data_IF_756660883347
#
_entry.id   IF_756660883347
#
_cell.length_a   1.000
_cell.length_b   1.000
_cell.length_c   1.000
_cell.angle_alpha   90.00
_cell.angle_beta   90.00
_cell.angle_gamma   90.00
#
_symmetry.space_group_name_H-M   'P 1'
#
loop_
_entity.id
_entity.type
_entity.pdbx_description
1 polymer ?
#
# COMPACT_ATOMS: atom_id res chain seq x y z
N UNK A 1 -14.43 14.43 -6.46
CA UNK A 1 -12.59 13.05 -7.18
C UNK A 1 -12.59 12.53 -6.44
N UNK A 2 -12.35 11.22 -7.26
CA UNK A 2 -11.81 9.82 -6.66
C UNK A 2 -10.99 10.26 -5.84
N UNK A 3 -10.44 9.64 -4.12
CA UNK A 3 -9.47 10.01 -3.81
C UNK A 3 -8.12 8.90 -4.30
N UNK A 4 -6.81 9.19 -4.42
CA UNK A 4 -5.47 8.75 -4.97
C UNK A 4 -5.00 7.58 -3.71
N UNK A 5 -5.64 6.53 -3.26
CA UNK A 5 -4.66 5.84 -1.99
C UNK A 5 -3.77 4.88 -2.35
N UNK A 6 -2.57 5.28 -2.00
CA UNK A 6 -1.24 4.29 -2.00
C UNK A 6 -1.20 3.07 -0.70
N UNK A 7 -1.82 1.87 -0.80
CA UNK A 7 -1.69 1.04 -0.34
C UNK A 7 -0.49 0.25 -0.01
N UNK A 8 -0.10 -0.44 1.20
CA UNK A 8 1.07 -0.89 2.16
C UNK A 8 0.99 -2.54 1.52
N UNK A 9 1.96 -3.11 1.43
CA UNK A 9 2.19 -4.74 0.99
C UNK A 9 1.21 -5.04 2.39
N UNK A 10 1.60 -4.99 3.59
CA UNK A 10 1.28 -5.51 5.07
C UNK A 10 -0.65 -5.27 4.90
N UNK A 11 -1.10 -4.32 4.30
CA UNK A 11 -2.40 -4.44 3.97
C UNK A 11 -3.01 -5.64 2.99
N UNK A 12 -2.11 -5.44 2.14
CA UNK A 12 -2.63 -6.85 1.14
C UNK A 12 -2.38 -8.02 1.58
N UNK A 13 -0.82 -8.28 2.36
CA UNK A 13 -1.29 -9.54 2.58
C UNK A 13 -2.35 -9.95 4.25
N UNK A 14 -2.47 -9.30 4.71
CA UNK A 14 -3.80 -8.63 5.98
C UNK A 14 -5.09 -9.90 5.38
N UNK A 15 -5.08 -9.71 3.97
CA UNK A 15 -6.39 -9.93 3.06
C UNK A 15 -5.53 -11.88 2.76
N UNK A 16 -4.52 -11.94 2.14
CA UNK A 16 -4.53 -12.83 1.36
C UNK A 16 -4.13 -14.27 2.49
N UNK A 17 -3.84 -13.80 3.55
CA UNK A 17 -3.11 -14.58 4.30
C UNK A 17 -3.96 -14.53 5.67
N UNK A 18 -5.14 -14.11 5.46
CA UNK A 18 -6.23 -14.50 6.26
C UNK A 18 -5.74 -13.92 7.86
N UNK A 19 -4.92 -12.69 8.04
CA UNK A 19 -4.35 -12.63 9.44
C UNK A 19 -5.42 -10.89 9.73
N UNK A 20 -4.74 -10.77 11.21
CA UNK A 20 -5.79 -10.08 11.66
C UNK A 20 -6.80 -8.71 11.05
N UNK A 21 -5.94 -8.02 10.45
CA UNK A 21 -6.53 -6.78 9.50
C UNK A 21 -7.20 -7.42 8.02
N UNK A 22 -7.94 -8.33 8.33
CA UNK A 22 -8.21 -8.86 6.65
C UNK A 22 -9.83 -8.06 6.64
N UNK A 23 -10.61 -8.18 8.14
CA UNK A 23 -11.99 -7.56 7.99
C UNK A 23 -11.83 -5.85 7.07
N UNK A 24 -10.59 -5.32 7.57
CA UNK A 24 -10.67 -3.97 6.76
C UNK A 24 -9.58 -4.17 5.69
N UNK A 25 -8.95 -4.82 5.31
CA UNK A 25 -7.95 -5.13 4.14
C UNK A 25 -9.41 -4.87 3.14
N UNK A 26 -10.25 -6.22 3.10
CA UNK A 26 -11.22 -6.60 2.19
C UNK A 26 -12.03 -5.03 1.79
N UNK A 27 -12.51 -4.82 2.41
CA UNK A 27 -13.76 -3.66 2.38
C UNK A 27 -12.87 -2.54 2.15
N UNK A 28 -11.51 -1.95 2.04
CA UNK A 28 -10.76 -1.19 1.17
C UNK A 28 -10.55 -1.95 -0.38
N UNK A 29 -10.08 -3.12 -0.66
CA UNK A 29 -10.19 -3.79 -1.65
C UNK A 29 -11.31 -4.08 -2.45
N UNK A 30 -12.59 -4.15 -1.76
CA UNK A 30 -13.35 -4.03 -2.68
C UNK A 30 -14.20 -2.80 -2.91
N UNK A 31 -13.51 -1.65 -2.13
CA UNK A 31 -14.12 -0.05 -2.53
C UNK A 31 -13.21 -0.01 -3.93
N UNK A 32 -11.76 -0.48 -4.26
CA UNK A 32 -10.85 -0.37 -4.95
C UNK A 32 -11.61 -1.18 -6.51
N UNK A 33 -11.97 -2.05 -6.03
CA UNK A 33 -12.44 -3.18 -7.51
C UNK A 33 -13.71 -2.66 -7.80
N UNK A 34 -14.62 -2.11 -7.20
CA UNK A 34 -15.68 -1.47 -7.57
C UNK A 34 -15.91 0.01 -7.95
N UNK A 35 -14.39 0.42 -8.10
CA UNK A 35 -14.20 1.78 -8.37
C UNK A 35 -14.47 2.95 -8.15
N UNK A 36 -14.68 2.87 -6.31
CA UNK A 36 -14.81 3.87 -5.54
C UNK A 36 -13.92 4.77 -5.47
N UNK A 37 -12.74 4.18 -5.02
CA UNK A 37 -11.36 4.40 -4.87
C UNK A 37 -10.48 4.24 -6.03
N UNK A 38 -10.05 4.95 -6.22
CA UNK A 38 -8.03 4.56 -7.01
C UNK A 38 -7.54 4.15 -5.96
N UNK A 39 -7.30 2.89 -6.01
CA UNK A 39 -5.97 1.86 -5.26
C UNK A 39 -4.15 2.25 -6.08
N UNK A 40 -3.49 2.16 -5.72
CA UNK A 40 -2.22 2.27 -6.12
C UNK A 40 -1.39 1.72 -5.52
N UNK A 41 0.29 1.18 -5.94
CA UNK A 41 0.92 0.51 -5.33
C UNK A 41 2.62 0.81 -6.35
N UNK A 42 3.36 0.11 -5.84
CA UNK A 42 4.68 0.07 -6.50
C UNK A 42 5.04 -1.54 -7.13
N UNK A 43 6.35 -1.29 -8.00
CA UNK A 43 6.67 -2.92 -8.35
C UNK A 43 7.35 -3.49 -6.93
N UNK A 44 7.85 -2.76 -6.20
CA UNK A 44 8.16 -3.06 -5.00
C UNK A 44 7.10 -3.71 -3.69
N UNK A 45 6.12 -3.19 -3.81
CA UNK A 45 4.53 -4.08 -3.37
C UNK A 45 4.73 -5.30 -3.75
N UNK A 46 5.13 -5.55 -5.31
CA UNK A 46 4.68 -7.01 -5.70
C UNK A 46 5.50 -7.92 -5.36
N UNK A 47 6.87 -7.65 -5.75
CA UNK A 47 8.04 -8.19 -5.19
C UNK A 47 7.88 -8.79 -3.19
N UNK A 48 7.26 -7.59 -2.46
CA UNK A 48 7.41 -7.99 -1.10
C UNK A 48 6.20 -9.23 -1.19
N UNK A 49 4.65 -8.80 -2.15
CA UNK A 49 3.46 -10.10 -1.77
C UNK A 49 3.97 -11.45 -2.40
N UNK A 50 4.85 -11.53 -3.91
CA UNK A 50 5.71 -12.55 -4.32
C UNK A 50 6.52 -13.03 -2.69
N UNK A 51 7.28 -12.51 -2.29
CA UNK A 51 8.29 -13.06 -1.55
C UNK A 51 7.19 -13.62 -0.41
N UNK A 52 6.15 -12.98 0.55
CA UNK A 52 5.35 -14.24 1.50
C UNK A 52 4.69 -14.90 1.01
N UNK A 53 3.75 -14.58 -0.25
CA UNK A 53 2.74 -14.88 -0.68
C UNK A 53 2.86 -17.15 -1.05
N UNK A 54 4.60 -17.42 -2.00
CA UNK A 54 5.37 -18.34 -2.20
C UNK A 54 4.91 -18.77 -1.10
N UNK A 55 5.64 -18.56 0.22
CA UNK A 55 6.09 -19.47 1.36
C UNK A 55 4.64 -20.27 1.91
N UNK A 56 3.38 -19.85 1.04
CA UNK A 56 2.26 -20.08 1.78
C UNK A 56 1.17 -21.19 0.94
N UNK A 57 1.74 -20.51 -0.29
CA UNK A 57 0.46 -20.88 -1.86
C UNK A 57 1.48 -21.81 -2.62
N UNK A 58 2.68 -21.38 -2.77
CA UNK A 58 3.82 -22.08 -4.19
C UNK A 58 3.77 -21.38 -5.16
N UNK A 59 4.20 -21.65 -6.35
CA UNK A 59 4.49 -20.56 -7.17
C UNK A 59 3.48 -20.32 -8.33
N UNK A 60 2.46 -21.50 -8.70
CA UNK A 60 0.88 -21.06 -9.70
C UNK A 60 0.14 -20.01 -8.79
N UNK A 61 -0.19 -20.78 -7.54
CA UNK A 61 -0.92 -20.29 -6.69
C UNK A 61 -0.91 -18.65 -6.36
N UNK A 62 0.53 -18.27 -6.20
CA UNK A 62 0.77 -17.19 -5.94
C UNK A 62 0.60 -16.05 -6.85
N UNK A 63 1.19 -16.79 -8.33
CA UNK A 63 0.97 -15.41 -9.75
C UNK A 63 -0.68 -15.68 -10.03
N UNK A 64 -0.86 -16.57 -9.65
CA UNK A 64 -2.72 -16.00 -9.82
C UNK A 64 -3.64 -14.80 -9.07
N UNK A 65 -2.99 -15.27 -7.61
CA UNK A 65 -3.30 -14.34 -6.17
C UNK A 65 -2.72 -13.03 -6.91
N UNK A 66 -1.37 -12.76 -7.43
CA UNK A 66 -1.09 -11.43 -7.58
C UNK A 66 -1.84 -10.96 -8.66
N UNK A 67 -1.88 -11.47 -9.86
CA UNK A 67 -2.53 -11.28 -11.02
C UNK A 67 -3.87 -10.82 -11.07
N UNK A 68 -4.98 -11.54 -9.79
CA UNK A 68 -5.85 -10.94 -9.42
C UNK A 68 -6.56 -9.34 -8.82
N UNK A 69 -5.12 -9.51 -7.75
CA UNK A 69 -5.20 -7.94 -6.88
C UNK A 69 -4.21 -7.37 -7.67
N UNK A 70 -3.54 -7.25 -8.22
CA UNK A 70 -3.12 -6.33 -9.16
C UNK A 70 -4.03 -5.50 -10.66
N UNK A 71 -4.96 -6.35 -10.57
CA UNK A 71 -5.96 -5.75 -11.60
C UNK A 71 -6.49 -4.61 -11.43
N UNK A 72 -6.65 -4.47 -10.26
CA UNK A 72 -7.75 -3.32 -9.73
C UNK A 72 -6.57 -2.23 -9.47
N UNK A 73 -5.02 -2.23 -9.84
CA UNK A 73 -4.33 -1.30 -8.98
C UNK A 73 -3.57 -0.78 -10.05
N UNK A 74 -3.37 0.70 -9.86
CA UNK A 74 -2.66 1.37 -10.64
C UNK A 74 -0.76 1.00 -10.27
N UNK A 75 0.21 0.53 -10.88
CA UNK A 75 1.25 0.56 -10.77
C UNK A 75 2.26 1.66 -10.92
N UNK A 76 2.70 2.06 -10.09
CA UNK A 76 3.90 3.41 -10.20
C UNK A 76 4.79 3.36 -9.61
N UNK A 77 6.17 4.22 -10.02
CA UNK A 77 7.14 4.01 -9.26
C UNK A 77 8.04 5.28 -9.42
N UNK A 78 8.98 5.46 -8.55
CA UNK A 78 9.89 6.94 -8.59
C UNK A 78 11.26 6.88 -8.91
N UNK A 79 11.97 8.42 -9.52
CA UNK A 79 13.16 7.90 -10.12
C UNK A 79 14.07 8.27 -9.48
N UNK A 80 15.05 7.82 -9.67
CA UNK A 80 16.70 7.92 -9.07
C UNK A 80 16.88 8.64 -7.67
N UNK A 81 16.74 9.34 -8.02
CA UNK A 81 16.73 10.75 -7.37
C UNK A 81 15.93 10.48 -6.07
N UNK A 82 14.29 10.44 -6.25
CA UNK A 82 13.25 9.72 -5.13
C UNK A 82 14.13 8.69 -3.85
N UNK A 83 14.79 7.58 -4.30
CA UNK A 83 15.19 6.52 -4.07
C UNK A 83 16.06 7.56 -3.20
N UNK A 84 17.26 8.20 -3.67
CA UNK A 84 18.05 8.92 -2.72
C UNK A 84 17.43 9.75 -1.55
N UNK A 85 16.77 10.35 -1.95
CA UNK A 85 15.95 10.93 -0.77
C UNK A 85 15.37 10.50 0.21
N UNK A 86 14.74 9.22 0.35
CA UNK A 86 14.09 8.65 0.90
C UNK A 86 15.07 7.18 1.94
N UNK A 87 16.35 7.18 1.18
CA UNK A 87 17.34 6.72 1.67
C UNK A 87 18.13 7.43 2.86
N UNK A 88 17.70 8.82 2.20
CA UNK A 88 18.57 10.02 3.48
C UNK A 88 17.63 10.50 4.27
N UNK A 89 16.00 10.06 4.59
CA UNK A 89 15.13 10.25 5.11
C UNK A 89 15.47 9.77 6.98
N UNK A 90 14.42 10.26 7.86
CA UNK A 90 14.56 9.86 9.09
C UNK A 90 14.09 8.61 9.57
N UNK A 91 13.22 7.72 8.19
CA UNK A 91 12.43 6.53 8.35
C UNK A 91 13.32 5.48 8.57
N UNK A 92 13.69 4.98 9.73
CA UNK A 92 14.51 3.67 9.93
C UNK A 92 13.97 2.28 9.51
N UNK A 93 12.97 2.46 8.49
CA UNK A 93 12.48 1.66 8.01
C UNK A 93 12.66 1.54 6.31
N UNK A 94 13.88 0.68 5.90
CA UNK A 94 14.07 1.35 4.45
C UNK A 94 13.07 0.68 3.61
N UNK A 95 12.05 -0.25 3.87
CA UNK A 95 11.06 -0.51 3.05
C UNK A 95 9.78 0.66 2.97
N UNK A 96 9.19 1.12 4.15
CA UNK A 96 8.63 1.98 4.82
C UNK A 96 8.86 3.39 3.59
N UNK A 97 10.50 4.14 4.05
CA UNK A 97 10.59 5.19 3.29
C UNK A 97 10.25 5.12 2.26
N UNK A 98 10.64 4.02 1.22
CA UNK A 98 10.88 3.71 -0.08
C UNK A 98 8.90 3.95 -0.84
N UNK A 99 8.46 2.87 -0.09
CA UNK A 99 7.00 2.84 -0.19
C UNK A 99 6.28 4.52 -0.12
N UNK A 100 6.56 5.14 0.84
CA UNK A 100 6.18 6.70 1.19
C UNK A 100 6.76 7.62 0.48
N UNK A 101 7.99 7.80 0.07
CA UNK A 101 8.36 8.18 -1.11
C UNK A 101 7.86 7.81 -2.49
N UNK A 102 7.48 6.74 -2.53
CA UNK A 102 6.93 6.70 -4.14
C UNK A 102 5.16 7.43 -4.15
N UNK A 103 4.78 7.03 -2.79
CA UNK A 103 3.51 8.00 -3.02
C UNK A 103 3.80 9.59 -2.56
N UNK A 104 4.54 9.59 -2.09
CA UNK A 104 4.32 11.38 -1.97
C UNK A 104 5.27 11.95 -3.52
N UNK A 105 5.72 11.16 -3.87
CA UNK A 105 6.55 11.93 -5.64
C UNK A 105 5.12 11.99 -6.56
N UNK A 106 4.03 10.89 -6.38
CA UNK A 106 2.84 10.82 -7.04
C UNK A 106 1.70 11.69 -6.75
N UNK A 107 2.06 12.50 -5.50
CA UNK A 107 0.96 13.21 -4.77
C UNK A 107 -0.51 12.33 -4.24
N UNK A 108 -0.43 10.80 -3.52
CA UNK A 108 -1.22 10.79 -3.34
C UNK A 108 -2.02 11.05 -2.57
N UNK A 109 -3.16 11.05 -2.22
CA UNK A 109 -3.89 11.85 -1.38
C UNK A 109 -3.70 11.07 0.26
N UNK A 110 -3.57 9.88 0.33
CA UNK A 110 -3.54 9.46 1.69
C UNK A 110 -2.32 7.82 1.41
N UNK A 111 -1.50 7.46 2.63
CA UNK A 111 -1.04 6.15 2.83
C UNK A 111 -2.09 5.40 3.80
N UNK A 112 -2.49 4.44 3.14
CA UNK A 112 -2.65 3.21 4.04
C UNK A 112 -1.97 2.17 4.34
N UNK A 113 -1.92 2.06 5.80
CA UNK A 113 -0.69 1.03 6.69
C UNK A 113 -1.27 1.17 8.40
N UNK A 114 -1.11 -0.49 8.41
CA UNK A 114 -1.00 -0.51 10.03
C UNK A 114 -0.23 -0.33 11.08
N UNK A 115 0.90 0.29 10.38
CA UNK A 115 2.70 0.89 10.59
C UNK A 115 2.02 1.92 11.37
N UNK A 116 2.17 2.07 12.85
CA UNK A 116 1.84 3.44 13.44
C UNK A 116 3.11 4.46 13.55
N UNK A 117 4.48 3.54 13.45
CA UNK A 117 5.48 4.32 13.38
C UNK A 117 5.75 5.07 11.95
N UNK A 118 4.83 4.90 11.07
CA UNK A 118 4.87 5.92 9.49
C UNK A 118 4.54 7.40 9.68
N UNK A 119 3.93 7.77 10.69
CA UNK A 119 3.29 8.75 11.19
C UNK A 119 4.79 9.56 11.98
N UNK A 120 5.40 10.32 10.91
CA UNK A 120 5.99 11.43 11.73
C UNK A 120 6.20 12.87 11.16
N UNK A 121 5.66 13.60 11.44
CA UNK A 121 6.20 15.22 11.31
C UNK A 121 7.17 15.71 10.40
N UNK A 122 6.56 16.44 9.92
CA UNK A 122 7.04 17.14 8.99
C UNK A 122 5.39 18.91 8.11
N UNK A 123 5.92 19.96 7.83
CA UNK A 123 4.89 20.73 7.12
C UNK A 123 4.46 20.46 6.34
N UNK A 124 4.57 19.62 5.17
CA UNK A 124 4.09 18.89 4.24
C UNK A 124 3.93 17.11 4.08
N UNK A 125 3.26 16.65 4.92
CA UNK A 125 3.16 15.24 5.41
C UNK A 125 1.85 14.59 4.22
N UNK A 126 2.28 13.58 3.91
CA UNK A 126 1.20 13.03 3.04
C UNK A 126 0.62 11.68 4.15
N UNK A 127 -0.66 12.21 4.36
CA UNK A 127 -1.23 11.48 5.42
C UNK A 127 -1.27 9.84 5.40
N UNK A 128 -1.19 9.16 6.50
CA UNK A 128 -0.58 8.08 6.95
C UNK A 128 -1.95 7.74 7.89
N UNK A 129 -3.18 6.71 6.93
CA UNK A 129 -4.16 6.48 7.77
C UNK A 129 -4.25 4.63 7.80
N UNK A 130 -4.83 4.20 9.11
CA UNK A 130 -4.68 2.56 9.23
C UNK A 130 -6.20 2.04 7.96
N UNK A 131 -6.31 0.99 7.80
CA UNK A 131 -7.88 0.98 6.79
C UNK A 131 -8.56 1.05 7.43
N UNK A 132 -8.98 0.99 9.36
CA UNK A 132 -10.07 1.17 10.08
C UNK A 132 -10.54 2.98 9.90
N UNK A 133 -9.39 3.50 10.08
CA UNK A 133 -9.82 4.88 9.81
C UNK A 133 -10.18 5.63 8.53
N UNK A 134 -9.40 5.29 7.60
CA UNK A 134 -9.92 5.33 5.82
C UNK A 134 -11.62 5.28 6.22
N UNK A 135 -11.87 3.63 6.47
CA UNK A 135 -13.08 3.42 5.82
C UNK A 135 -14.21 4.34 6.82
N UNK A 136 -13.68 4.43 8.06
CA UNK A 136 -14.74 5.55 9.07
C UNK A 136 -15.10 6.86 8.70
N UNK A 137 -13.86 7.19 7.82
CA UNK A 137 -14.41 8.71 7.66
C UNK A 137 -14.72 9.12 5.90
N UNK A 138 -14.47 7.84 4.63
CA UNK A 138 -14.72 7.93 3.50
C UNK A 138 -15.39 6.77 3.12
N UNK A 139 -15.45 5.25 3.76
CA UNK A 139 -17.03 4.35 3.20
C UNK A 139 -17.53 3.96 3.88
N UNK A 140 -18.37 5.16 4.59
CA UNK A 140 -20.11 4.55 5.38
C UNK A 140 -20.76 5.49 4.53
#
# INVERSE_FOLDING_TARGET
>A
MSNKIYIDANVILDYCLDREGKSNAKIILDAISNGNIKGYISGSIVHILSYFLLRVFGVEKTKETILEIIEDFEIIDMPKEKIIQSLHSKMNDIEDALQYYVALHHNMDYFISNDKQLKKGGLTTLPVLKPSDYIKEFLK
#
